data_IF_224248408200
#
_entry.id   IF_224248408200
#
_cell.length_a   1.000
_cell.length_b   1.000
_cell.length_c   1.000
_cell.angle_alpha   90.00
_cell.angle_beta   90.00
_cell.angle_gamma   90.00
#
_symmetry.space_group_name_H-M   'P 1'
#
loop_
_entity.id
_entity.type
_entity.pdbx_description
1 polymer ?
#
# COMPACT_ATOMS: atom_id res chain seq x y z
N UNK A 1 -27.84 -80.48 15.22
CA UNK A 1 -27.62 -78.97 15.83
C UNK A 1 -26.37 -78.65 14.90
N UNK A 2 -26.79 -78.34 13.96
CA UNK A 2 -25.38 -77.86 12.96
C UNK A 2 -25.87 -76.86 11.82
N UNK A 3 -27.30 -76.34 11.72
CA UNK A 3 -27.83 -75.28 10.40
C UNK A 3 -27.91 -74.25 11.06
N UNK A 4 -27.52 -73.40 12.35
CA UNK A 4 -27.72 -72.21 12.69
C UNK A 4 -26.70 -71.29 12.62
N UNK A 5 -25.36 -71.95 12.79
CA UNK A 5 -24.34 -71.38 12.68
C UNK A 5 -23.37 -70.50 11.32
N UNK A 6 -24.39 -71.24 9.97
CA UNK A 6 -23.53 -70.65 9.10
C UNK A 6 -24.58 -69.41 8.27
N UNK A 7 -25.83 -69.37 8.70
CA UNK A 7 -26.50 -68.17 8.60
C UNK A 7 -26.34 -66.59 9.26
N UNK A 8 -26.29 -66.87 10.58
CA UNK A 8 -25.72 -65.89 11.35
C UNK A 8 -24.25 -65.56 10.65
N UNK A 9 -23.23 -66.02 10.04
CA UNK A 9 -21.87 -65.39 10.08
C UNK A 9 -22.08 -64.89 8.94
N UNK A 10 -22.99 -65.56 7.40
CA UNK A 10 -22.93 -64.98 6.30
C UNK A 10 -24.36 -63.38 6.37
N UNK A 11 -24.77 -62.88 7.44
CA UNK A 11 -25.26 -61.85 7.86
C UNK A 11 -24.66 -60.96 8.20
N UNK A 12 -23.54 -61.21 9.08
CA UNK A 12 -22.76 -60.10 10.09
C UNK A 12 -21.13 -59.34 8.95
N UNK A 13 -21.36 -60.65 7.97
CA UNK A 13 -20.22 -60.07 6.50
C UNK A 13 -21.03 -59.34 5.62
N UNK A 14 -21.95 -59.19 5.76
CA UNK A 14 -22.87 -58.18 4.51
C UNK A 14 -23.56 -57.42 5.32
N UNK A 15 -23.77 -56.88 6.53
CA UNK A 15 -23.29 -55.40 7.91
C UNK A 15 -22.52 -55.23 7.58
N UNK A 16 -21.27 -55.80 7.71
CA UNK A 16 -19.85 -55.25 7.98
C UNK A 16 -19.38 -54.92 6.47
N UNK A 17 -19.51 -55.42 5.51
CA UNK A 17 -19.36 -54.68 4.10
C UNK A 17 -20.11 -53.49 3.53
N UNK A 18 -21.31 -53.06 4.48
CA UNK A 18 -22.01 -52.06 4.30
C UNK A 18 -21.22 -50.87 4.76
N UNK A 19 -20.47 -51.29 5.74
CA UNK A 19 -19.71 -50.30 6.73
C UNK A 19 -18.30 -49.93 6.54
N UNK A 20 -17.58 -50.09 4.87
CA UNK A 20 -16.45 -50.07 4.31
C UNK A 20 -16.84 -49.73 2.46
N UNK A 21 -17.88 -48.84 2.98
CA UNK A 21 -17.86 -47.57 1.86
C UNK A 21 -17.08 -46.47 3.10
N UNK A 22 -15.75 -46.62 2.30
CA UNK A 22 -15.31 -45.31 2.94
C UNK A 22 -15.49 -44.06 2.86
N UNK A 23 -15.79 -43.06 3.63
CA UNK A 23 -15.68 -41.57 3.16
C UNK A 23 -14.84 -41.03 2.15
N UNK A 24 -16.01 -41.14 0.97
CA UNK A 24 -15.33 -40.17 0.26
C UNK A 24 -15.35 -39.09 0.63
N UNK A 25 -14.38 -37.83 0.93
CA UNK A 25 -14.22 -36.81 0.74
C UNK A 25 -15.20 -36.41 0.01
N UNK A 26 -16.39 -35.81 -0.15
CA UNK A 26 -16.96 -35.17 -1.35
C UNK A 26 -16.40 -33.71 -1.12
N UNK A 27 -14.98 -33.41 -1.76
CA UNK A 27 -14.38 -32.20 -1.72
C UNK A 27 -15.10 -31.82 -2.60
N UNK A 28 -15.76 -31.14 -1.93
CA UNK A 28 -17.24 -30.08 -2.76
C UNK A 28 -16.86 -29.05 -3.91
N UNK A 29 -17.32 -29.96 -5.07
CA UNK A 29 -16.48 -29.50 -6.31
C UNK A 29 -17.90 -27.34 -6.04
N UNK A 30 -17.36 -26.81 -6.82
CA UNK A 30 -18.06 -25.72 -6.63
C UNK A 30 -19.45 -25.35 -7.12
N UNK A 31 -20.75 -25.00 -5.73
CA UNK A 31 -21.73 -24.90 -6.38
C UNK A 31 -22.13 -23.80 -7.26
N UNK A 32 -22.85 -24.41 -8.19
CA UNK A 32 -23.31 -23.59 -9.09
C UNK A 32 -25.03 -23.06 -8.79
N UNK A 33 -25.15 -21.80 -8.78
CA UNK A 33 -26.34 -21.05 -8.77
C UNK A 33 -26.71 -20.57 -9.91
N UNK A 34 -28.20 -21.09 -10.20
CA UNK A 34 -28.49 -20.30 -11.14
C UNK A 34 -29.65 -19.69 -10.88
N UNK A 35 -30.28 -18.28 -10.79
CA UNK A 35 -30.86 -17.46 -10.40
C UNK A 35 -31.88 -16.67 -11.84
N UNK A 36 -32.94 -15.88 -11.85
CA UNK A 36 -33.69 -15.25 -12.62
C UNK A 36 -33.65 -14.09 -11.96
N UNK A 37 -34.03 -12.62 -12.62
CA UNK A 37 -34.32 -11.34 -12.41
C UNK A 37 -35.68 -10.95 -13.62
N UNK A 38 -36.61 -10.77 -13.66
CA UNK A 38 -37.70 -10.07 -13.99
C UNK A 38 -37.94 -9.02 -13.97
N UNK A 39 -37.97 -8.12 -14.67
CA UNK A 39 -38.36 -6.31 -14.80
C UNK A 39 -38.95 -5.80 -16.14
N UNK A 40 -40.22 -5.26 -15.78
CA UNK A 40 -40.95 -4.74 -16.45
C UNK A 40 -41.35 -3.27 -16.40
N UNK A 41 -40.68 -2.78 -17.91
CA UNK A 41 -39.97 -1.31 -17.88
C UNK A 41 -41.35 -0.38 -18.03
N UNK A 42 -41.13 0.43 -16.98
CA UNK A 42 -42.04 1.77 -17.11
C UNK A 42 -41.77 2.42 -18.03
N UNK A 43 -42.99 3.58 -18.30
CA UNK A 43 -43.43 4.26 -19.37
C UNK A 43 -41.63 5.58 -19.19
N UNK A 44 -41.13 5.96 -18.05
CA UNK A 44 -39.68 6.54 -18.54
C UNK A 44 -38.37 5.68 -18.08
N UNK A 45 -38.79 4.06 -18.12
CA UNK A 45 -37.58 3.76 -18.02
C UNK A 45 -36.70 3.59 -19.64
N UNK A 46 -35.39 3.74 -19.50
CA UNK A 46 -34.50 2.84 -20.56
C UNK A 46 -34.45 1.80 -20.47
N UNK A 47 -33.83 0.50 -21.52
CA UNK A 47 -33.68 -0.39 -21.59
C UNK A 47 -32.76 -0.55 -21.11
N UNK A 48 -31.75 0.55 -20.48
CA UNK A 48 -30.56 0.10 -19.50
C UNK A 48 -30.87 -0.08 -18.46
N UNK A 49 -31.90 1.00 -17.88
CA UNK A 49 -32.08 0.78 -15.92
C UNK A 49 -33.21 -0.18 -16.20
N UNK A 50 -33.74 -0.79 -16.90
CA UNK A 50 -34.82 -2.17 -16.76
C UNK A 50 -33.75 -3.34 -16.61
N UNK A 51 -32.71 -3.48 -17.85
CA UNK A 51 -31.97 -4.60 -17.61
C UNK A 51 -30.70 -4.68 -16.30
N UNK A 52 -30.66 -3.48 -15.54
CA UNK A 52 -29.82 -3.57 -14.81
C UNK A 52 -30.65 -3.72 -13.16
N UNK A 53 -31.94 -3.27 -13.30
CA UNK A 53 -32.97 -3.97 -12.50
C UNK A 53 -33.15 -5.11 -12.55
N UNK A 54 -33.44 -5.83 -13.56
CA UNK A 54 -33.68 -7.59 -14.26
C UNK A 54 -32.42 -8.05 -13.12
N UNK A 55 -31.25 -7.26 -13.56
CA UNK A 55 -29.93 -8.16 -12.94
C UNK A 55 -30.03 -7.93 -11.32
N UNK A 56 -30.11 -7.07 -10.93
CA UNK A 56 -30.44 -6.92 -9.43
C UNK A 56 -31.07 -7.43 -9.09
N UNK A 57 -32.22 -7.97 -9.52
CA UNK A 57 -33.41 -8.84 -9.14
C UNK A 57 -32.59 -10.09 -8.97
N UNK A 58 -32.11 -10.75 -10.03
CA UNK A 58 -30.93 -11.81 -10.35
C UNK A 58 -30.62 -12.07 -9.32
N UNK A 59 -29.50 -11.13 -9.17
CA UNK A 59 -28.15 -10.90 -8.30
C UNK A 59 -28.86 -11.21 -6.65
N UNK A 60 -30.04 -10.51 -6.07
CA UNK A 60 -30.82 -10.97 -4.87
C UNK A 60 -31.36 -12.17 -4.70
N UNK A 61 -31.78 -13.10 -5.83
CA UNK A 61 -31.88 -14.10 -5.54
C UNK A 61 -30.60 -15.25 -5.94
N UNK A 62 -29.55 -14.95 -6.05
CA UNK A 62 -28.34 -15.38 -6.16
C UNK A 62 -27.85 -15.36 -4.90
N UNK A 63 -27.97 -14.47 -4.55
CA UNK A 63 -27.32 -14.07 -2.97
C UNK A 63 -28.03 -14.79 -2.20
N UNK A 64 -29.87 -14.85 -2.38
CA UNK A 64 -30.52 -15.25 -1.07
C UNK A 64 -30.08 -17.30 -1.29
N UNK A 65 -30.13 -17.59 -1.96
CA UNK A 65 -29.87 -18.98 -2.24
C UNK A 65 -28.17 -18.89 -2.02
N UNK A 66 -27.39 -18.42 -2.23
CA UNK A 66 -25.78 -18.55 -1.63
C UNK A 66 -25.85 -18.31 0.06
N UNK A 67 -26.87 -17.83 0.56
CA UNK A 67 -26.80 -17.53 1.63
C UNK A 67 -27.23 -19.18 2.62
N UNK A 68 -27.93 -19.72 2.15
CA UNK A 68 -28.43 -21.63 2.57
C UNK A 68 -26.77 -22.05 2.35
N UNK A 69 -25.80 -22.42 1.81
CA UNK A 69 -24.76 -22.87 1.57
C UNK A 69 -24.00 -22.27 2.27
N UNK A 70 -23.69 -20.80 2.92
CA UNK A 70 -23.04 -19.98 3.98
C UNK A 70 -23.13 -20.45 5.05
N UNK A 71 -24.78 -20.69 5.08
CA UNK A 71 -25.90 -20.98 6.59
C UNK A 71 -24.78 -22.06 7.02
N UNK A 72 -24.88 -23.00 6.09
CA UNK A 72 -24.15 -24.75 6.17
C UNK A 72 -23.30 -25.10 6.58
N UNK A 73 -22.44 -24.08 5.64
CA UNK A 73 -20.82 -24.21 5.71
C UNK A 73 -20.31 -23.40 6.85
N UNK A 74 -21.23 -22.11 7.82
CA UNK A 74 -20.85 -21.62 8.88
C UNK A 74 -21.33 -22.64 10.51
N UNK A 75 -22.27 -23.60 10.08
CA UNK A 75 -22.83 -24.21 10.96
C UNK A 75 -21.38 -25.82 10.96
N UNK A 76 -20.95 -26.33 9.92
CA UNK A 76 -20.03 -27.22 9.71
C UNK A 76 -18.63 -26.85 10.52
N UNK A 77 -19.02 -25.82 10.81
CA UNK A 77 -16.57 -24.37 11.17
C UNK A 77 -17.75 -24.27 12.77
N UNK A 78 -18.68 -24.78 13.15
CA UNK A 78 -18.84 -24.39 14.66
C UNK A 78 -18.81 -22.64 15.06
N UNK A 79 -19.15 -22.11 13.40
CA UNK A 79 -19.54 -20.35 14.08
C UNK A 79 -20.67 -20.20 13.62
N UNK A 80 -21.12 -19.22 15.16
CA UNK A 80 -22.61 -18.34 14.77
C UNK A 80 -22.36 -17.37 13.62
N UNK A 81 -23.03 -17.10 12.67
CA UNK A 81 -23.68 -16.08 12.02
C UNK A 81 -24.53 -15.49 12.69
N UNK A 82 -24.88 -14.57 12.12
CA UNK A 82 -26.01 -13.70 12.32
C UNK A 82 -26.71 -13.50 10.54
N UNK A 83 -28.72 -13.72 10.44
CA UNK A 83 -28.97 -13.10 9.06
C UNK A 83 -28.42 -12.20 8.78
N UNK A 84 -27.63 -11.52 9.05
CA UNK A 84 -26.61 -9.96 8.27
C UNK A 84 -25.77 -10.68 7.61
N UNK A 85 -24.91 -11.13 8.16
CA UNK A 85 -23.73 -12.10 8.01
C UNK A 85 -23.81 -13.01 7.29
N UNK A 86 -24.64 -13.43 6.93
CA UNK A 86 -24.80 -14.50 5.80
C UNK A 86 -25.08 -13.76 4.90
N UNK A 87 -26.23 -12.86 4.55
CA UNK A 87 -26.38 -11.85 3.17
C UNK A 87 -24.86 -11.51 3.10
N UNK A 88 -24.47 -10.79 3.87
CA UNK A 88 -23.28 -9.63 3.50
C UNK A 88 -21.89 -10.89 2.83
N UNK A 89 -22.12 -12.11 3.94
CA UNK A 89 -20.75 -12.96 3.01
C UNK A 89 -21.28 -13.51 1.82
N UNK A 90 -22.62 -14.12 1.96
CA UNK A 90 -23.27 -14.81 0.45
C UNK A 90 -23.19 -14.01 -0.95
N UNK A 91 -22.79 -12.34 -0.63
CA UNK A 91 -22.75 -11.20 -1.33
C UNK A 91 -21.13 -11.36 -2.10
N UNK A 92 -20.38 -11.68 -1.20
CA UNK A 92 -18.74 -11.37 -1.45
C UNK A 92 -18.55 -12.54 -1.96
N UNK A 93 -18.85 -13.87 -1.95
CA UNK A 93 -18.38 -15.01 -2.22
C UNK A 93 -19.09 -16.02 -3.77
N UNK A 94 -20.12 -15.12 -3.88
CA UNK A 94 -20.78 -14.80 -5.08
C UNK A 94 -19.92 -14.49 -6.41
N UNK A 95 -19.45 -15.49 -7.19
CA UNK A 95 -18.90 -14.79 -8.63
C UNK A 95 -20.13 -15.27 -9.50
N UNK A 96 -20.23 -14.05 -10.57
CA UNK A 96 -20.96 -14.18 -11.77
C UNK A 96 -20.24 -15.13 -12.93
N UNK A 97 -20.40 -15.84 -13.36
CA UNK A 97 -19.62 -16.96 -14.10
C UNK A 97 -20.18 -16.73 -15.75
N UNK A 98 -21.60 -15.98 -16.00
CA UNK A 98 -22.28 -16.31 -16.98
C UNK A 98 -23.86 -15.39 -16.63
N UNK A 99 -24.26 -14.62 -17.76
CA UNK A 99 -24.72 -13.35 -17.45
C UNK A 99 -25.47 -13.54 -18.53
N UNK A 100 -26.78 -14.05 -18.94
CA UNK A 100 -27.85 -13.73 -20.36
C UNK A 100 -28.94 -12.95 -20.57
N UNK A 101 -29.15 -11.85 -21.36
CA UNK A 101 -30.84 -10.94 -20.83
C UNK A 101 -31.28 -11.12 -22.38
N UNK A 102 -32.78 -11.29 -21.76
CA UNK A 102 -33.53 -11.35 -22.93
C UNK A 102 -34.70 -10.36 -22.69
N UNK A 103 -34.79 -9.40 -23.64
CA UNK A 103 -35.98 -8.77 -23.78
C UNK A 103 -36.83 -9.11 -24.49
N UNK A 104 -38.14 -9.08 -23.96
CA UNK A 104 -39.66 -9.36 -24.65
C UNK A 104 -40.51 -8.66 -24.67
N UNK A 105 -41.17 -8.53 -25.83
CA UNK A 105 -42.40 -7.62 -26.01
C UNK A 105 -43.50 -8.10 -25.57
N UNK A 106 -43.84 -7.60 -24.40
CA UNK A 106 -45.11 -7.99 -24.08
C UNK A 106 -46.76 -7.24 -24.21
N UNK A 107 -47.51 -7.35 -25.16
CA UNK A 107 -48.25 -6.50 -25.32
C UNK A 107 -47.67 -5.47 -26.30
N UNK A 108 -47.71 -3.81 -25.39
CA UNK A 108 -47.40 -2.63 -25.55
C UNK A 108 -45.88 -2.28 -24.60
N UNK A 109 -45.40 -3.10 -23.62
CA UNK A 109 -44.58 -3.18 -22.72
C UNK A 109 -43.52 -3.55 -22.90
N UNK A 110 -42.14 -3.30 -22.20
CA UNK A 110 -40.79 -4.14 -22.40
C UNK A 110 -40.44 -5.25 -21.32
N UNK A 111 -40.64 -6.20 -21.46
CA UNK A 111 -40.09 -6.73 -20.17
C UNK A 111 -38.51 -7.45 -20.37
N UNK A 112 -38.13 -7.07 -19.29
CA UNK A 112 -36.48 -7.50 -19.23
C UNK A 112 -36.38 -9.08 -18.32
N UNK A 113 -35.57 -9.86 -18.48
CA UNK A 113 -34.79 -11.20 -18.15
C UNK A 113 -34.06 -11.21 -18.01
N UNK A 114 -33.33 -11.34 -17.46
CA UNK A 114 -31.42 -11.61 -16.94
C UNK A 114 -31.65 -13.02 -16.41
N UNK A 115 -31.26 -13.83 -16.66
CA UNK A 115 -30.80 -15.37 -16.70
C UNK A 115 -29.29 -14.94 -15.77
N UNK A 116 -28.98 -15.38 -14.72
CA UNK A 116 -27.53 -15.18 -14.23
C UNK A 116 -26.91 -17.01 -13.61
N UNK A 117 -26.10 -17.23 -13.95
CA UNK A 117 -24.92 -18.61 -13.45
C UNK A 117 -23.96 -17.72 -12.99
N UNK A 118 -23.88 -18.52 -11.18
CA UNK A 118 -22.87 -17.80 -10.66
C UNK A 118 -22.45 -19.02 -9.72
N UNK A 119 -21.25 -19.11 -9.22
CA UNK A 119 -20.27 -19.83 -8.57
C UNK A 119 -20.40 -19.34 -6.65
N UNK A 120 -20.68 -20.15 -6.16
CA UNK A 120 -20.12 -19.81 -4.51
C UNK A 120 -18.70 -20.52 -4.62
N UNK A 121 -17.60 -19.44 -4.38
CA UNK A 121 -16.09 -19.89 -4.41
C UNK A 121 -16.20 -19.99 -2.99
N UNK A 122 -16.13 -21.32 -1.94
CA UNK A 122 -15.55 -21.23 -0.44
C UNK A 122 -14.53 -21.72 -0.11
N UNK A 123 -13.70 -22.22 -0.91
CA UNK A 123 -11.70 -22.28 -0.81
C UNK A 123 -11.27 -21.42 -0.60
N UNK A 124 -11.58 -20.15 -0.87
CA UNK A 124 -10.79 -19.02 -1.18
C UNK A 124 -11.32 -18.00 0.40
N UNK A 125 -12.44 -18.64 1.25
CA UNK A 125 -12.73 -17.59 2.21
C UNK A 125 -12.31 -17.52 3.38
N UNK A 126 -11.42 -16.10 3.74
CA UNK A 126 -11.08 -16.36 4.98
C UNK A 126 -12.23 -15.85 5.54
N UNK A 127 -13.22 -16.65 6.07
CA UNK A 127 -14.71 -15.82 6.65
C UNK A 127 -13.74 -15.06 8.21
N UNK A 128 -12.77 -15.45 8.60
CA UNK A 128 -12.48 -14.98 10.07
C UNK A 128 -11.64 -13.59 9.48
N UNK A 129 -11.18 -13.15 8.87
CA UNK A 129 -10.94 -12.17 8.15
C UNK A 129 -11.70 -10.82 7.95
N UNK A 130 -12.84 -11.97 7.39
CA UNK A 130 -13.95 -11.02 7.00
C UNK A 130 -14.79 -10.65 8.37
N UNK A 131 -15.30 -11.27 9.39
CA UNK A 131 -15.47 -10.81 10.60
C UNK A 131 -14.20 -9.92 11.30
N UNK A 132 -13.31 -10.80 11.65
CA UNK A 132 -12.62 -9.43 11.77
C UNK A 132 -12.05 -8.03 11.33
N UNK A 133 -12.46 -8.05 9.94
CA UNK A 133 -12.40 -6.47 9.57
C UNK A 133 -13.95 -5.85 9.69
N UNK A 134 -15.23 -6.76 9.80
CA UNK A 134 -16.29 -5.94 10.23
C UNK A 134 -16.60 -5.50 11.85
N UNK A 135 -15.48 -6.32 12.93
CA UNK A 135 -15.29 -5.58 14.33
C UNK A 135 -14.22 -4.23 14.14
N UNK A 136 -13.26 -4.43 13.00
CA UNK A 136 -12.48 -3.45 12.72
C UNK A 136 -13.02 -1.99 12.24
N UNK A 137 -14.35 -2.44 11.32
CA UNK A 137 -15.03 -1.36 11.18
C UNK A 137 -15.96 -0.88 11.71
N UNK A 138 -16.69 -1.82 13.14
CA UNK A 138 -17.44 -0.98 13.77
C UNK A 138 -17.06 -0.34 14.75
N UNK A 139 -15.71 -0.68 14.97
CA UNK A 139 -14.79 0.64 16.47
C UNK A 139 -14.09 1.42 15.84
N UNK A 140 -13.80 1.33 14.12
CA UNK A 140 -13.82 2.63 13.60
C UNK A 140 -15.15 3.78 13.26
N UNK A 141 -16.17 3.08 13.52
CA UNK A 141 -17.25 3.62 12.91
C UNK A 141 -17.58 4.40 14.74
N UNK A 142 -17.92 3.82 15.27
CA UNK A 142 -17.60 4.02 16.65
C UNK A 142 -16.38 5.38 17.39
N UNK A 143 -15.20 5.12 16.84
CA UNK A 143 -14.35 5.93 17.00
C UNK A 143 -14.43 7.35 16.07
N UNK A 144 -14.88 7.20 14.64
CA UNK A 144 -15.73 8.51 13.94
C UNK A 144 -16.68 8.95 14.72
N UNK A 145 -17.74 8.43 15.29
CA UNK A 145 -18.82 8.88 16.16
C UNK A 145 -18.14 9.47 17.38
N UNK A 146 -17.35 8.86 18.06
CA UNK A 146 -16.78 9.46 19.11
C UNK A 146 -16.05 11.05 19.06
N UNK A 147 -14.91 10.69 17.57
CA UNK A 147 -14.34 12.20 17.58
C UNK A 147 -15.44 13.49 16.79
N UNK A 148 -16.64 12.91 16.19
CA UNK A 148 -17.95 13.52 15.73
C UNK A 148 -18.15 14.34 16.63
N UNK A 149 -18.82 13.57 17.67
CA UNK A 149 -18.97 13.82 19.06
C UNK A 149 -18.20 15.13 20.05
N UNK A 150 -16.91 14.48 19.97
CA UNK A 150 -15.53 15.50 20.30
C UNK A 150 -15.33 16.71 19.60
N UNK A 151 -15.45 16.43 18.02
CA UNK A 151 -15.67 17.93 17.68
C UNK A 151 -16.90 19.08 17.44
N UNK A 152 -18.18 18.20 17.77
CA UNK A 152 -19.24 18.66 18.25
C UNK A 152 -19.62 19.68 19.40
N UNK A 153 -18.84 18.68 20.36
CA UNK A 153 -18.72 19.43 21.92
C UNK A 153 -17.44 20.75 21.52
N UNK A 154 -16.59 20.33 21.64
CA UNK A 154 -15.33 21.43 20.92
C UNK A 154 -16.10 22.63 20.06
N UNK A 155 -17.03 22.82 19.21
CA UNK A 155 -17.78 23.34 18.35
C UNK A 155 -18.50 24.19 19.81
N UNK A 156 -19.42 23.84 20.40
CA UNK A 156 -20.37 23.86 21.39
C UNK A 156 -19.61 25.00 22.63
N UNK A 157 -18.12 24.40 22.91
CA UNK A 157 -17.28 25.15 23.86
C UNK A 157 -16.70 26.46 23.19
N UNK A 158 -16.52 26.03 21.85
CA UNK A 158 -16.01 27.48 20.94
C UNK A 158 -17.13 28.60 20.77
N UNK A 159 -18.31 28.12 20.73
CA UNK A 159 -19.47 28.65 21.00
C UNK A 159 -19.97 29.48 21.62
N UNK A 160 -19.36 29.21 23.18
CA UNK A 160 -20.06 29.67 24.63
C UNK A 160 -18.20 30.40 24.93
N UNK A 161 -17.03 30.35 24.73
CA UNK A 161 -15.87 30.87 24.94
C UNK A 161 -16.21 32.20 24.16
N UNK A 162 -15.81 33.44 25.52
CA UNK A 162 -16.12 35.16 25.27
C UNK A 162 -14.65 35.31 24.06
N UNK A 163 -15.31 36.25 23.39
CA UNK A 163 -14.50 36.72 22.36
C UNK A 163 -12.84 36.99 22.18
N UNK A 164 -12.07 37.30 23.15
CA UNK A 164 -10.52 36.97 22.86
C UNK A 164 -10.36 35.39 22.83
N UNK A 165 -10.70 34.89 23.79
CA UNK A 165 -10.33 33.21 23.71
C UNK A 165 -10.45 32.52 22.96
N UNK A 166 -11.96 32.37 22.42
CA UNK A 166 -12.61 32.43 21.03
C UNK A 166 -11.81 32.70 19.28
N UNK A 167 -11.44 34.14 19.70
CA UNK A 167 -10.09 34.84 18.88
C UNK A 167 -9.23 33.81 18.54
N UNK A 168 -7.98 33.70 19.65
CA UNK A 168 -6.77 33.30 20.11
C UNK A 168 -6.89 31.14 19.87
N UNK A 169 -8.15 30.39 20.21
CA UNK A 169 -8.19 29.26 19.67
C UNK A 169 -8.53 28.89 18.12
N UNK A 170 -9.80 30.22 17.52
CA UNK A 170 -9.78 29.95 16.32
C UNK A 170 -8.46 30.23 15.35
N UNK A 171 -8.20 31.08 15.95
CA UNK A 171 -6.51 31.65 14.99
C UNK A 171 -5.62 30.92 15.26
N UNK A 172 -5.75 29.89 16.56
CA UNK A 172 -4.55 28.77 16.09
C UNK A 172 -5.00 27.62 15.51
N UNK A 173 -6.02 27.38 15.39
CA UNK A 173 -6.51 26.43 14.81
C UNK A 173 -6.67 26.08 13.30
N UNK A 174 -7.34 27.18 12.71
CA UNK A 174 -7.17 28.17 11.85
C UNK A 174 -5.90 28.08 10.90
N UNK A 175 -4.89 28.35 11.68
CA UNK A 175 -3.67 28.75 11.43
C UNK A 175 -2.79 27.54 11.24
N UNK A 176 -3.35 26.62 12.30
CA UNK A 176 -2.85 24.87 11.84
C UNK A 176 -2.99 24.31 11.00
N UNK A 177 -4.13 24.15 10.58
CA UNK A 177 -5.10 24.01 9.21
C UNK A 177 -4.71 24.45 7.63
N UNK A 178 -4.50 25.95 8.11
CA UNK A 178 -3.58 26.46 6.68
C UNK A 178 -2.02 26.12 6.37
N UNK A 179 -1.43 25.72 7.49
CA UNK A 179 -0.20 25.27 7.24
C UNK A 179 -0.10 23.89 7.01
N UNK A 180 -1.11 23.22 7.39
CA UNK A 180 -1.15 21.64 6.88
C UNK A 180 -1.10 21.79 5.16
N UNK A 181 -2.39 22.26 4.85
CA UNK A 181 -2.20 22.57 3.55
C UNK A 181 -1.14 23.39 2.21
N UNK A 182 -0.75 23.86 3.45
CA UNK A 182 0.75 24.83 2.03
C UNK A 182 1.30 23.49 2.12
N UNK A 183 1.93 22.75 3.13
CA UNK A 183 2.68 21.62 3.40
C UNK A 183 2.51 20.70 2.88
N UNK A 184 0.85 20.05 2.55
CA UNK A 184 0.42 19.04 1.47
C UNK A 184 1.11 19.53 0.58
N UNK A 185 0.70 20.65 -0.34
CA UNK A 185 1.03 21.14 -1.66
C UNK A 185 2.49 21.37 -1.98
N UNK A 186 3.33 22.09 -1.07
CA UNK A 186 4.82 22.18 -0.93
C UNK A 186 5.38 20.45 -1.70
N UNK A 187 4.78 19.41 -0.25
CA UNK A 187 5.34 18.08 -0.88
C UNK A 187 4.47 18.05 -2.08
N UNK A 188 3.78 18.02 -2.45
CA UNK A 188 3.40 17.45 -3.90
C UNK A 188 4.08 18.59 -5.06
N UNK A 189 4.51 19.76 -4.92
CA UNK A 189 5.36 19.96 -6.01
C UNK A 189 6.66 19.55 -5.86
N UNK A 190 7.72 19.13 -4.36
CA UNK A 190 8.99 18.51 -4.60
C UNK A 190 8.69 17.55 -5.18
N UNK A 191 7.68 16.18 -5.03
CA UNK A 191 7.16 15.08 -5.65
C UNK A 191 7.24 15.07 -6.88
N UNK A 192 6.65 15.99 -7.65
CA UNK A 192 6.46 16.26 -9.30
C UNK A 192 7.86 17.12 -9.30
N UNK A 193 9.16 17.38 -8.78
CA UNK A 193 10.26 18.12 -8.82
C UNK A 193 9.96 19.61 -9.58
N UNK A 194 8.71 19.96 -8.93
CA UNK A 194 8.59 21.55 -9.72
C UNK A 194 8.86 22.34 -7.92
N UNK A 195 10.18 22.13 -8.05
CA UNK A 195 10.90 22.01 -6.78
C UNK A 195 11.00 23.77 -6.32
N UNK A 196 11.07 25.51 -7.36
CA UNK A 196 10.92 26.42 -7.47
C UNK A 196 9.36 26.77 -6.49
N UNK A 197 8.32 26.14 -7.32
CA UNK A 197 6.89 26.59 -6.63
C UNK A 197 6.80 25.94 -5.69
N UNK A 198 7.72 24.80 -4.98
CA UNK A 198 7.62 24.75 -3.16
C UNK A 198 8.14 25.63 -2.43
N UNK A 199 9.61 25.87 -2.97
CA UNK A 199 10.35 26.95 -2.72
C UNK A 199 9.61 28.81 -2.54
N UNK A 200 8.62 28.72 -3.22
CA UNK A 200 8.13 30.02 -3.33
C UNK A 200 7.16 30.07 -2.06
N UNK A 201 6.27 29.00 -2.24
CA UNK A 201 5.15 29.10 -1.13
C UNK A 201 5.44 28.48 0.22
N UNK A 202 7.13 27.62 0.48
CA UNK A 202 7.34 27.76 1.65
C UNK A 202 7.97 29.27 2.28
N UNK A 203 9.08 29.84 1.54
CA UNK A 203 9.57 31.10 1.59
C UNK A 203 8.30 32.23 2.31
N UNK A 204 7.12 32.05 1.33
CA UNK A 204 5.69 33.15 1.94
C UNK A 204 5.80 32.57 3.56
N UNK A 205 5.56 31.49 3.61
CA UNK A 205 5.34 30.98 4.55
C UNK A 205 6.42 31.24 5.94
N UNK A 206 7.67 31.30 5.53
CA UNK A 206 8.56 31.55 6.61
C UNK A 206 9.34 33.22 6.94
N UNK A 207 8.36 33.86 5.75
CA UNK A 207 8.57 35.47 5.79
C UNK A 207 7.20 35.76 6.77
N UNK A 208 6.20 35.31 7.58
CA UNK A 208 5.33 35.21 8.15
C UNK A 208 5.99 35.12 9.68
N UNK A 209 5.92 36.65 10.25
CA UNK A 209 6.46 36.19 12.12
C UNK A 209 5.49 35.70 12.59
N UNK A 210 4.26 35.55 12.46
CA UNK A 210 3.82 34.68 13.25
C UNK A 210 3.55 33.12 13.37
N UNK A 211 4.10 32.81 12.18
CA UNK A 211 4.53 31.39 12.05
C UNK A 211 5.99 31.14 12.93
N UNK A 212 5.45 29.95 13.73
CA UNK A 212 6.76 29.97 15.11
C UNK A 212 6.91 28.33 15.10
N UNK A 213 7.75 28.01 16.07
CA UNK A 213 7.99 26.27 16.43
C UNK A 213 7.68 25.23 15.37
N UNK A 214 7.09 24.59 15.79
CA UNK A 214 7.01 23.44 14.52
C UNK A 214 6.48 23.19 13.04
N UNK A 215 5.82 24.21 12.60
CA UNK A 215 5.05 24.58 12.01
C UNK A 215 6.71 25.20 11.04
N UNK A 216 7.37 26.07 11.14
CA UNK A 216 8.30 27.00 10.96
C UNK A 216 9.23 26.16 10.69
N UNK A 217 9.55 25.19 12.10
CA UNK A 217 11.15 24.49 11.77
C UNK A 217 10.64 23.94 10.53
N UNK A 218 9.35 23.03 9.94
CA UNK A 218 9.13 21.89 9.14
C UNK A 218 9.26 22.98 7.52
N UNK A 219 8.51 23.91 7.97
CA UNK A 219 8.93 25.08 6.44
C UNK A 219 9.94 25.16 5.72
N UNK A 220 11.16 25.41 6.76
CA UNK A 220 11.91 25.30 6.48
C UNK A 220 13.03 23.79 6.14
N UNK A 221 12.48 22.82 7.27
CA UNK A 221 13.09 21.54 6.43
C UNK A 221 12.05 21.18 4.99
N UNK A 222 11.31 21.92 4.69
CA UNK A 222 10.71 21.00 3.12
C UNK A 222 11.01 22.26 2.18
N UNK A 223 11.81 23.77 2.54
CA UNK A 223 12.34 23.90 1.65
C UNK A 223 13.78 23.94 1.15
N UNK A 224 14.18 22.98 2.36
CA UNK A 224 15.42 22.70 2.46
C UNK A 224 15.76 21.54 1.37
N UNK A 225 14.68 20.38 1.56
CA UNK A 225 14.52 19.22 0.81
C UNK A 225 14.09 20.28 -0.85
N UNK A 226 13.57 20.88 -0.87
CA UNK A 226 13.47 21.65 -2.59
C UNK A 226 14.59 22.05 -3.12
N UNK A 227 15.58 22.81 -2.44
CA UNK A 227 16.34 23.13 -2.67
C UNK A 227 17.36 21.92 -3.12
N UNK A 228 17.59 20.57 -2.08
CA UNK A 228 18.35 19.78 -2.13
C UNK A 228 18.11 19.22 -3.85
N UNK A 229 16.66 18.84 -3.97
CA UNK A 229 16.18 18.77 -5.08
C UNK A 229 16.43 19.36 -6.45
N UNK A 230 17.00 20.90 -6.26
CA UNK A 230 17.57 21.59 -7.11
C UNK A 230 19.15 21.76 -7.06
N UNK A 231 19.64 20.37 -6.60
CA UNK A 231 21.26 20.07 -6.79
C UNK A 231 21.81 21.62 -6.05
N UNK A 232 21.26 22.03 -5.24
CA UNK A 232 21.49 23.45 -4.84
C UNK A 232 21.91 23.27 -2.90
N UNK A 233 22.94 22.35 -2.54
CA UNK A 233 23.25 21.68 -1.52
C UNK A 233 23.69 22.77 -0.69
N UNK A 234 24.05 23.56 -0.41
CA UNK A 234 24.85 24.85 0.05
C UNK A 234 22.97 25.44 0.83
N UNK A 235 23.05 25.83 -0.04
CA UNK A 235 21.17 26.26 0.05
C UNK A 235 20.24 25.44 1.11
N UNK A 236 20.49 23.98 0.67
CA UNK A 236 19.28 23.09 1.76
C UNK A 236 19.94 23.05 2.86
N UNK A 237 21.44 23.34 2.86
CA UNK A 237 22.15 22.64 4.40
C UNK A 237 21.93 24.52 5.39
N UNK A 238 21.86 25.35 4.70
CA UNK A 238 21.36 26.37 5.18
C UNK A 238 20.03 26.34 6.03
N UNK A 239 19.01 26.26 5.26
CA UNK A 239 17.80 25.75 5.44
C UNK A 239 17.74 24.36 6.47
N UNK A 240 18.04 23.54 6.40
CA UNK A 240 18.01 22.10 7.39
C UNK A 240 18.74 23.20 8.64
N UNK A 241 19.92 23.62 8.59
CA UNK A 241 20.47 23.88 9.79
C UNK A 241 19.32 25.07 10.84
N UNK A 242 18.51 25.93 10.02
CA UNK A 242 17.11 27.07 10.25
C UNK A 242 16.24 26.00 11.34
N UNK A 243 16.41 25.11 10.60
CA UNK A 243 14.82 24.45 10.57
C UNK A 243 15.10 23.50 12.49
N UNK A 244 16.76 23.02 12.51
CA UNK A 244 17.49 22.30 13.41
C UNK A 244 17.26 23.34 14.69
N UNK A 245 17.58 24.79 14.29
CA UNK A 245 17.14 26.22 15.32
C UNK A 245 16.19 26.43 15.59
N UNK A 246 15.20 26.25 14.93
CA UNK A 246 14.20 26.84 15.40
C UNK A 246 13.68 25.75 16.32
N UNK A 247 12.28 26.50 18.08
CA UNK A 247 12.08 25.46 18.63
C UNK A 247 11.17 24.59 18.12
N UNK A 248 11.43 23.42 18.26
CA UNK A 248 10.72 22.03 17.90
C UNK A 248 10.43 20.63 18.48
N UNK A 249 9.45 20.45 18.60
CA UNK A 249 9.40 18.74 18.82
C UNK A 249 9.45 17.83 17.34
N UNK A 250 9.59 16.21 17.73
CA UNK A 250 8.90 15.62 16.13
C UNK A 250 8.16 14.79 15.84
N UNK A 251 7.16 14.87 17.07
CA UNK A 251 6.05 14.51 17.42
C UNK A 251 5.00 14.44 16.28
N UNK A 252 5.11 16.30 15.70
CA UNK A 252 3.69 16.74 14.83
C UNK A 252 4.24 16.28 13.14
N UNK A 253 5.66 16.73 13.07
CA UNK A 253 6.46 16.57 12.17
C UNK A 253 7.76 15.78 12.25
N UNK A 254 8.15 15.28 11.59
CA UNK A 254 9.44 14.44 11.26
C UNK A 254 11.15 15.75 11.01
N UNK A 255 10.81 16.64 11.69
CA UNK A 255 11.70 17.45 11.36
C UNK A 255 13.76 16.86 11.04
N UNK A 256 13.39 15.99 12.48
CA UNK A 256 14.88 14.98 12.34
C UNK A 256 15.30 14.43 10.78
N UNK A 257 14.65 14.37 9.83
CA UNK A 257 14.57 14.02 8.28
C UNK A 257 15.60 15.45 7.78
N UNK A 258 15.77 16.20 8.59
CA UNK A 258 16.95 17.21 7.93
C UNK A 258 18.38 16.34 8.28
N UNK A 259 18.63 16.31 9.29
CA UNK A 259 19.98 15.12 9.48
C UNK A 259 20.27 14.00 7.89
N UNK A 260 19.15 13.37 7.86
CA UNK A 260 18.94 12.47 6.90
C UNK A 260 19.76 13.38 5.28
N UNK A 261 19.20 14.44 5.63
CA UNK A 261 19.67 15.10 4.04
C UNK A 261 20.90 15.97 4.40
N UNK A 262 21.15 16.25 5.25
CA UNK A 262 22.38 16.79 5.75
C UNK A 262 23.50 16.05 5.25
N UNK A 263 23.37 14.34 6.06
CA UNK A 263 23.84 13.07 5.86
C UNK A 263 24.26 13.03 4.38
N UNK A 264 23.62 13.19 3.57
CA UNK A 264 23.58 12.52 2.13
C UNK A 264 24.49 13.68 1.36
N UNK A 265 23.91 15.22 1.86
CA UNK A 265 25.09 16.23 0.97
C UNK A 265 26.58 16.09 1.72
N UNK A 266 26.80 15.71 2.72
CA UNK A 266 28.42 15.28 3.46
C UNK A 266 28.62 14.35 2.88
N UNK A 267 28.02 13.07 2.70
CA UNK A 267 28.30 11.98 1.77
C UNK A 267 28.98 12.23 0.46
N UNK A 268 28.03 13.07 -0.37
CA UNK A 268 28.46 13.41 -1.57
C UNK A 268 29.76 14.70 -1.86
N UNK A 269 30.17 15.46 -0.76
CA UNK A 269 30.78 15.94 -0.82
C UNK A 269 32.63 15.25 0.12
N UNK A 270 31.98 13.77 0.28
CA UNK A 270 33.39 13.29 0.34
C UNK A 270 33.85 12.93 2.26
N UNK A 271 32.68 14.05 2.85
CA UNK A 271 32.80 14.10 4.06
C UNK A 271 32.28 13.13 4.78
N UNK A 272 32.58 11.66 4.29
CA UNK A 272 32.07 10.53 5.18
C UNK A 272 32.04 10.49 6.80
N UNK A 273 32.52 11.19 7.77
CA UNK A 273 32.95 11.16 9.04
C UNK A 273 31.36 12.01 9.18
N UNK A 274 31.42 13.12 9.04
CA UNK A 274 30.18 13.30 9.55
C UNK A 274 28.64 13.05 8.02
N UNK A 275 28.75 13.03 7.54
CA UNK A 275 27.75 11.88 7.01
C UNK A 275 27.21 10.64 7.72
N UNK A 276 27.95 10.01 8.40
CA UNK A 276 27.71 9.12 9.49
C UNK A 276 27.28 9.69 10.23
N UNK A 277 27.87 10.53 11.14
CA UNK A 277 27.08 11.74 12.07
C UNK A 277 25.89 11.63 12.35
N UNK A 278 25.77 12.08 11.38
CA UNK A 278 24.44 12.91 10.93
C UNK A 278 22.99 11.70 10.53
N UNK A 279 23.70 10.84 9.59
CA UNK A 279 22.78 9.32 9.37
C UNK A 279 22.52 8.54 10.44
N UNK A 280 23.01 8.70 11.84
CA UNK A 280 22.97 8.47 13.09
C UNK A 280 22.25 8.51 14.02
N UNK A 281 22.14 10.32 13.89
CA UNK A 281 21.23 11.27 14.35
C UNK A 281 19.65 10.91 14.26
N UNK A 282 19.64 10.95 12.53
CA UNK A 282 18.23 10.72 11.73
C UNK A 282 18.06 9.25 12.06
N UNK A 283 18.67 7.95 12.13
CA UNK A 283 18.46 6.62 12.27
C UNK A 283 17.70 6.44 14.00
N UNK A 284 18.33 7.16 14.94
CA UNK A 284 17.89 7.36 16.20
C UNK A 284 16.96 7.76 16.29
N UNK A 285 16.40 8.77 16.03
CA UNK A 285 14.96 9.38 15.97
C UNK A 285 13.86 8.78 15.22
N UNK A 286 14.19 7.79 14.10
CA UNK A 286 13.08 7.14 13.31
C UNK A 286 13.05 5.71 14.29
N UNK A 287 11.95 5.39 13.54
CA UNK A 287 11.27 3.94 13.90
C UNK A 287 12.18 2.58 13.97
N UNK A 288 13.60 2.78 12.97
CA UNK A 288 14.26 2.51 12.51
C UNK A 288 13.59 1.05 11.19
N UNK A 289 12.93 1.27 11.00
CA UNK A 289 11.81 0.76 9.26
C UNK A 289 12.08 1.28 8.06
N UNK A 290 12.97 2.28 8.20
CA UNK A 290 13.09 3.26 6.82
C UNK A 290 14.06 2.49 6.64
N UNK A 291 14.23 2.11 5.07
CA UNK A 291 14.90 1.01 4.36
C UNK A 291 16.24 1.50 4.14
N UNK A 292 15.51 2.88 3.20
CA UNK A 292 16.63 3.82 2.85
C UNK A 292 17.18 4.53 3.46
N UNK A 293 16.84 4.90 4.53
CA UNK A 293 18.00 5.62 5.76
C UNK A 293 19.13 4.87 6.37
N UNK A 294 19.05 3.19 6.70
CA UNK A 294 19.57 1.99 6.92
C UNK A 294 20.67 1.58 5.55
N UNK A 295 20.06 1.50 4.64
CA UNK A 295 21.27 1.87 3.61
C UNK A 295 22.30 2.54 3.27
N UNK A 296 21.92 3.71 3.43
CA UNK A 296 22.47 5.29 3.27
C UNK A 296 23.26 5.54 4.87
N UNK A 297 23.33 4.99 6.10
CA UNK A 297 24.28 4.93 6.88
C UNK A 297 24.63 3.95 6.99
N UNK A 298 24.51 2.30 6.21
CA UNK A 298 25.74 1.49 5.83
C UNK A 298 26.50 2.18 4.89
N UNK A 299 26.38 2.93 4.02
CA UNK A 299 27.03 3.18 3.04
C UNK A 299 28.05 4.00 3.20
N UNK A 300 27.26 5.23 4.11
CA UNK A 300 28.48 6.14 4.72
C UNK A 300 29.56 5.08 5.68
N UNK A 301 29.05 4.66 6.40
CA UNK A 301 29.89 3.51 7.12
C UNK A 301 30.65 3.18 6.79
N UNK A 302 30.72 2.21 5.55
CA UNK A 302 31.76 1.91 4.41
C UNK A 302 32.58 2.46 3.93
N UNK A 303 32.20 3.95 3.30
CA UNK A 303 32.74 4.96 3.12
C UNK A 303 33.91 5.22 4.10
N UNK A 304 33.41 5.78 4.83
CA UNK A 304 34.19 6.35 6.07
C UNK A 304 35.58 5.68 6.55
N UNK A 305 35.14 4.27 6.63
CA UNK A 305 36.20 3.31 7.28
C UNK A 305 37.07 3.17 5.68
N UNK A 306 36.90 2.54 4.47
CA UNK A 306 37.65 2.97 3.30
C UNK A 306 38.30 4.11 3.24
N UNK A 307 37.87 5.13 3.41
CA UNK A 307 38.71 6.39 3.32
C UNK A 307 39.73 6.26 5.01
N UNK A 308 39.75 6.14 6.21
CA UNK A 308 40.15 5.82 7.45
C UNK A 308 41.30 4.63 6.90
N UNK A 309 41.17 3.52 5.89
CA UNK A 309 42.02 2.21 5.42
C UNK A 309 41.69 1.91 3.79
N UNK A 310 42.60 2.84 3.19
CA UNK A 310 42.64 2.71 2.15
C UNK A 310 42.88 1.65 1.73
N UNK A 311 42.22 1.21 0.68
CA UNK A 311 43.20 -0.45 0.19
C UNK A 311 44.32 -0.20 -0.43
N UNK A 312 45.49 -1.02 -0.41
CA UNK A 312 46.64 -0.67 -0.93
C UNK A 312 46.52 -0.33 -2.39
N UNK A 313 47.48 0.81 -2.84
CA UNK A 313 47.63 0.78 -4.39
C UNK A 313 47.39 -0.49 -4.71
N UNK A 314 46.96 -0.71 -6.24
CA UNK A 314 47.24 -1.46 -7.04
C UNK A 314 48.89 -1.28 -7.57
N UNK A 315 49.74 -2.05 -7.24
CA UNK A 315 51.37 -2.09 -7.22
C UNK A 315 51.14 -1.61 -8.99
N UNK A 316 51.85 -0.22 -9.12
CA UNK A 316 51.74 -0.71 -10.71
C UNK A 316 53.08 -1.61 -10.89
N UNK A 317 53.00 -2.47 -11.44
CA UNK A 317 54.02 -3.41 -11.82
C UNK A 317 55.01 -2.69 -12.74
N UNK A 318 55.82 -1.92 -11.44
CA UNK A 318 57.06 -1.38 -12.39
C UNK A 318 57.88 -2.81 -13.11
N UNK A 319 57.83 -2.78 -14.60
CA UNK A 319 58.26 -3.42 -14.82
C UNK A 319 60.05 -4.14 -14.89
N UNK A 320 60.29 -5.24 -14.25
CA UNK A 320 61.38 -5.71 -13.76
C UNK A 320 61.11 -6.69 -15.22
N UNK A 321 61.89 -6.34 -16.13
CA UNK A 321 62.51 -7.40 -17.24
C UNK A 321 62.94 -8.57 -16.81
N UNK A 322 62.52 -9.87 -17.06
CA UNK A 322 62.50 -11.08 -16.39
C UNK A 322 61.94 -12.04 -16.29
N UNK A 323 62.01 -12.50 -17.92
CA UNK A 323 61.90 -14.01 -17.90
C UNK A 323 60.52 -14.60 -18.63
N UNK A 324 59.86 -14.79 -19.61
CA UNK A 324 59.58 -15.80 -20.27
C UNK A 324 57.57 -15.60 -20.54
N UNK A 325 57.39 -14.31 -20.64
CA UNK A 325 55.64 -14.37 -21.10
C UNK A 325 55.69 -13.63 -22.21
N UNK A 326 55.12 -14.41 -23.45
CA UNK A 326 54.83 -14.15 -24.53
C UNK A 326 53.84 -12.48 -24.22
N UNK A 327 54.15 -11.68 -24.95
CA UNK A 327 54.01 -10.51 -24.79
C UNK A 327 52.64 -10.40 -26.40
N UNK A 328 51.56 -10.82 -26.09
CA UNK A 328 50.60 -10.98 -27.43
C UNK A 328 49.75 -9.63 -27.58
N UNK A 329 50.02 -8.56 -26.91
CA UNK A 329 49.84 -7.27 -27.56
C UNK A 329 50.76 -6.83 -28.51
N UNK A 330 51.88 -6.84 -28.26
CA UNK A 330 53.36 -7.28 -28.72
C UNK A 330 53.03 -7.59 -30.36
N UNK A 331 52.71 -8.85 -30.91
CA UNK A 331 52.15 -9.96 -31.14
C UNK A 331 50.88 -9.24 -32.68
N UNK A 332 49.91 -9.17 -31.23
CA UNK A 332 49.23 -8.80 -32.55
C UNK A 332 49.10 -7.31 -32.97
N UNK A 333 49.61 -6.31 -32.31
CA UNK A 333 50.38 -5.07 -33.62
C UNK A 333 51.61 -5.26 -34.88
N UNK A 334 52.40 -5.96 -33.94
CA UNK A 334 52.60 -6.63 -35.30
C UNK A 334 52.15 -7.21 -36.40
N UNK A 335 51.23 -8.13 -36.32
CA UNK A 335 50.30 -8.84 -36.72
C UNK A 335 49.76 -7.85 -37.94
N UNK A 336 48.72 -7.04 -37.37
CA UNK A 336 47.92 -5.85 -37.63
C UNK A 336 49.04 -5.48 -38.73
N UNK A 337 49.91 -4.22 -37.99
CA UNK A 337 50.85 -4.11 -39.01
C UNK A 337 51.11 -4.26 -40.26
N UNK A 338 52.13 -5.85 -40.04
CA UNK A 338 52.30 -6.22 -41.30
C UNK A 338 51.19 -6.77 -42.12
N UNK A 339 49.78 -6.93 -42.04
CA UNK A 339 48.55 -7.17 -42.63
C UNK A 339 48.44 -6.33 -43.57
N UNK A 340 48.29 -4.33 -42.97
CA UNK A 340 48.29 -3.45 -43.37
C UNK A 340 49.07 -2.74 -44.65
N UNK A 341 50.26 -3.21 -44.26
CA UNK A 341 51.32 -3.27 -45.49
C UNK A 341 51.44 -4.17 -46.63
N UNK A 342 50.58 -5.28 -46.06
CA UNK A 342 50.65 -6.36 -47.60
C UNK A 342 49.04 -5.54 -48.27
N UNK A 343 48.45 -5.20 -48.14
CA UNK A 343 47.31 -4.58 -48.53
C UNK A 343 47.52 -3.42 -49.50
N UNK A 344 48.52 -2.57 -49.21
CA UNK A 344 49.33 -1.55 -50.25
C UNK A 344 49.80 -1.74 -51.28
N UNK A 345 49.93 -2.67 -51.48
CA UNK A 345 50.92 -3.55 -52.79
C UNK A 345 50.54 -4.87 -53.07
N UNK A 346 49.30 -4.59 -54.12
CA UNK A 346 49.55 -6.09 -55.17
C UNK A 346 48.03 -6.79 -54.99
#
# INVERSE_FOLDING_TARGET
MRRIGTACLVLLTFLAVCCLWKGGTVEAAPQRIEATGVYVMGDNDSPKIARDAARQEAMRVAVEKAGVYVESYSRTKNMQLTEDDVKMISGAVLKVIKEDSVPELSGTTWKYTVHLVAEVDTDDIDLKAMMDKKTELEKLQQERDALKKQNEELLAEYQKANGQEKKRLGTRLESSYDYEKIFDRSMGYIQRSEYTRAIDELTTLIEDRSVKGNPRAYAYYLRGRAYYGLNRPHDALEDFNMANNTDHDNTTYPIWRCHQYEGLIYYDEGRYDEAVRELEIAWNYSDKRDRALADDLRTARMAAERAKNPPPEPQQESGSEGNGRINWTKILTDVIIHSIDKGSNG
#
